data_IF_053998287823
#
_entry.id   IF_053998287823
#
_cell.length_a   1.000
_cell.length_b   1.000
_cell.length_c   1.000
_cell.angle_alpha   90.00
_cell.angle_beta   90.00
_cell.angle_gamma   90.00
#
_symmetry.space_group_name_H-M   'P 1'
#
loop_
_entity.id
_entity.type
_entity.pdbx_description
1 polymer ?
#
# COMPACT_ATOMS: atom_id res chain seq x y z
N UNK A 1 25.11 -3.27 -45.96
CA UNK A 1 25.01 -1.60 -46.44
C UNK A 1 23.93 -0.71 -44.80
N UNK A 2 24.39 0.02 -44.61
CA UNK A 2 24.19 0.33 -43.26
C UNK A 2 24.23 1.82 -43.11
N UNK A 3 22.55 2.23 -44.00
CA UNK A 3 22.11 3.63 -43.70
C UNK A 3 21.00 3.82 -42.72
N UNK A 4 20.39 3.00 -41.75
CA UNK A 4 19.59 2.85 -41.04
C UNK A 4 19.67 4.09 -39.57
N UNK A 5 21.67 3.94 -39.27
CA UNK A 5 21.61 4.84 -37.89
C UNK A 5 21.96 6.07 -37.88
N UNK A 6 22.27 6.76 -38.94
CA UNK A 6 23.02 8.32 -39.46
C UNK A 6 21.33 9.01 -39.02
N UNK A 7 20.73 8.93 -40.00
CA UNK A 7 19.31 9.82 -40.37
C UNK A 7 18.36 9.40 -39.07
N UNK A 8 18.40 8.16 -38.05
CA UNK A 8 18.07 8.72 -36.75
C UNK A 8 18.64 9.45 -36.17
N UNK A 9 20.06 9.69 -35.53
CA UNK A 9 21.27 10.54 -34.87
C UNK A 9 20.67 11.67 -35.27
N UNK A 10 20.90 12.16 -36.71
CA UNK A 10 20.67 13.45 -37.10
C UNK A 10 18.95 14.44 -36.19
N UNK A 11 17.87 13.26 -36.56
CA UNK A 11 16.73 14.11 -36.33
C UNK A 11 16.53 13.86 -34.53
N UNK A 12 17.61 13.26 -33.75
CA UNK A 12 17.48 13.53 -32.17
C UNK A 12 18.01 14.55 -31.42
N UNK A 13 19.51 14.98 -32.54
CA UNK A 13 20.21 16.12 -32.21
C UNK A 13 19.60 17.66 -32.50
N UNK A 14 19.00 17.25 -33.33
CA UNK A 14 17.85 18.56 -34.05
C UNK A 14 16.23 18.92 -32.65
N UNK A 15 15.87 17.75 -32.04
CA UNK A 15 14.23 17.73 -31.29
C UNK A 15 15.41 18.32 -29.83
N UNK A 16 16.36 18.35 -29.76
CA UNK A 16 16.90 18.61 -28.54
C UNK A 16 17.51 19.64 -28.38
N UNK A 17 18.13 20.80 -29.24
CA UNK A 17 18.08 21.55 -29.97
C UNK A 17 17.29 22.96 -29.79
N UNK A 18 15.91 22.19 -30.30
CA UNK A 18 14.68 22.99 -30.26
C UNK A 18 13.78 22.84 -29.01
N UNK A 19 14.06 21.57 -28.03
CA UNK A 19 14.06 21.80 -26.83
C UNK A 19 14.78 22.69 -25.91
N UNK A 20 16.16 22.79 -25.96
CA UNK A 20 17.25 23.73 -25.71
C UNK A 20 16.55 25.40 -25.83
N UNK A 21 16.50 25.39 -27.10
CA UNK A 21 16.10 26.74 -27.37
C UNK A 21 15.27 28.37 -26.88
N UNK A 22 13.62 27.70 -26.63
CA UNK A 22 12.60 27.73 -25.90
C UNK A 22 12.03 27.53 -25.32
N UNK A 23 13.01 26.51 -24.17
CA UNK A 23 11.91 26.34 -22.70
C UNK A 23 10.75 25.75 -22.77
N UNK A 24 10.22 26.12 -21.61
CA UNK A 24 8.70 25.08 -21.25
C UNK A 24 7.16 25.85 -22.32
N UNK A 25 7.73 26.79 -22.89
CA UNK A 25 6.49 27.30 -23.78
C UNK A 25 5.75 26.46 -25.17
N UNK A 26 6.46 25.27 -25.66
CA UNK A 26 6.52 25.27 -27.06
C UNK A 26 5.96 23.65 -26.44
N UNK A 27 4.89 23.01 -26.78
CA UNK A 27 4.41 21.94 -26.90
C UNK A 27 5.36 20.91 -27.57
N UNK A 28 5.56 19.58 -27.18
CA UNK A 28 6.69 18.39 -27.51
C UNK A 28 5.07 18.04 -28.71
N UNK A 29 4.04 18.44 -29.19
CA UNK A 29 3.44 18.03 -30.34
C UNK A 29 3.52 19.05 -31.28
N UNK A 30 4.00 20.04 -31.11
CA UNK A 30 5.00 21.26 -32.08
C UNK A 30 6.12 21.02 -32.48
N UNK A 31 7.05 20.62 -31.53
CA UNK A 31 8.59 19.98 -31.66
C UNK A 31 8.10 18.90 -33.03
N UNK A 32 7.26 17.69 -32.59
CA UNK A 32 6.93 16.71 -33.54
C UNK A 32 6.52 17.24 -34.59
N UNK A 33 5.99 18.24 -34.77
CA UNK A 33 5.24 18.83 -36.52
C UNK A 33 6.36 19.54 -36.90
N UNK A 34 7.18 19.84 -36.57
CA UNK A 34 8.60 20.59 -37.01
C UNK A 34 9.43 19.36 -37.66
N UNK A 35 9.63 18.59 -37.28
CA UNK A 35 10.45 17.27 -37.18
C UNK A 35 10.26 16.26 -38.01
N UNK A 36 9.13 16.13 -38.28
CA UNK A 36 8.24 15.20 -39.01
C UNK A 36 7.94 14.15 -38.19
N UNK A 37 8.14 14.20 -36.76
CA UNK A 37 7.94 13.23 -35.47
C UNK A 37 7.06 13.16 -34.72
N UNK A 38 6.20 12.06 -34.57
CA UNK A 38 5.11 11.95 -33.21
C UNK A 38 5.82 12.57 -32.54
N UNK A 39 4.40 12.85 -31.56
CA UNK A 39 4.69 13.80 -29.98
C UNK A 39 5.13 12.83 -29.16
N UNK A 40 4.63 11.53 -29.14
CA UNK A 40 4.97 10.64 -28.17
C UNK A 40 6.99 10.17 -28.61
N UNK A 41 7.49 10.37 -30.21
CA UNK A 41 8.67 9.95 -30.53
C UNK A 41 9.46 11.30 -30.14
N UNK A 42 8.74 12.21 -29.73
CA UNK A 42 9.52 13.14 -28.94
C UNK A 42 9.59 13.32 -27.91
N UNK A 43 8.78 13.00 -26.83
CA UNK A 43 8.33 12.28 -25.84
C UNK A 43 9.57 11.55 -25.31
N UNK A 44 9.62 10.12 -26.13
CA UNK A 44 11.11 9.67 -25.54
C UNK A 44 12.18 9.72 -25.98
N UNK A 45 12.63 10.80 -26.75
CA UNK A 45 13.71 11.42 -27.31
C UNK A 45 14.43 12.45 -25.86
N UNK A 46 13.25 13.24 -25.38
CA UNK A 46 13.61 13.89 -24.30
C UNK A 46 13.71 13.34 -23.46
N UNK A 47 12.72 12.40 -22.67
CA UNK A 47 13.02 11.05 -21.90
C UNK A 47 14.49 10.69 -21.72
N UNK A 48 14.91 10.07 -22.72
CA UNK A 48 15.91 9.39 -23.01
C UNK A 48 17.33 10.18 -22.79
N UNK A 49 17.37 11.50 -23.07
CA UNK A 49 18.21 12.57 -23.10
C UNK A 49 18.48 13.00 -21.55
N UNK A 50 17.56 13.05 -20.89
CA UNK A 50 17.78 13.64 -19.23
C UNK A 50 16.61 14.60 -18.81
N UNK A 51 16.38 14.94 -20.05
CA UNK A 51 15.09 15.86 -19.71
C UNK A 51 13.60 15.44 -18.93
N UNK A 52 13.94 15.20 -18.07
CA UNK A 52 12.51 14.65 -17.40
C UNK A 52 12.03 15.59 -16.93
N UNK A 53 11.10 15.93 -17.82
CA UNK A 53 9.75 16.75 -16.98
C UNK A 53 9.03 16.30 -16.05
N UNK A 54 9.43 16.36 -14.75
CA UNK A 54 8.81 16.78 -13.18
C UNK A 54 9.07 17.92 -13.24
N UNK A 55 8.16 18.68 -13.35
CA UNK A 55 7.87 19.81 -12.52
C UNK A 55 8.85 20.26 -10.90
N UNK A 56 9.51 20.70 -11.46
CA UNK A 56 10.58 20.94 -9.88
C UNK A 56 9.63 22.32 -9.32
N UNK A 57 8.34 21.75 -8.84
CA UNK A 57 7.47 22.49 -8.38
C UNK A 57 7.94 22.37 -6.69
N UNK A 58 7.96 23.43 -6.40
CA UNK A 58 8.85 23.88 -4.92
C UNK A 58 8.03 22.31 -3.78
N UNK A 59 8.96 21.97 -3.54
CA UNK A 59 8.79 20.89 -2.30
C UNK A 59 8.24 21.47 -1.19
N UNK A 60 6.75 21.21 -0.63
CA UNK A 60 7.08 21.85 1.18
C UNK A 60 7.78 20.70 1.39
N UNK A 61 8.10 21.29 2.85
CA UNK A 61 8.39 21.19 4.04
C UNK A 61 7.55 20.72 5.07
N UNK A 62 7.77 19.00 5.47
CA UNK A 62 6.96 18.79 6.73
C UNK A 62 7.60 18.23 7.75
N UNK A 63 6.90 17.89 9.27
CA UNK A 63 7.70 17.63 10.67
C UNK A 63 7.56 16.21 10.24
N UNK A 64 8.04 15.18 10.88
CA UNK A 64 7.60 13.83 10.71
C UNK A 64 7.07 14.00 12.06
N UNK A 65 6.03 13.11 12.05
CA UNK A 65 5.52 13.22 13.63
C UNK A 65 5.81 11.99 14.49
N UNK A 66 6.71 11.59 13.65
CA UNK A 66 7.28 10.24 14.77
C UNK A 66 8.96 10.87 15.66
N UNK A 67 9.54 11.54 14.60
CA UNK A 67 11.14 11.89 15.15
C UNK A 67 11.19 13.67 14.98
N UNK A 68 10.22 14.51 14.46
CA UNK A 68 10.60 15.48 14.74
C UNK A 68 11.51 16.34 13.48
N UNK A 69 11.98 15.41 12.65
CA UNK A 69 12.88 15.58 11.19
C UNK A 69 12.42 16.13 10.20
N UNK A 70 12.38 17.32 10.08
CA UNK A 70 11.99 18.27 8.81
C UNK A 70 12.22 17.61 7.16
N UNK A 71 11.42 17.27 6.83
CA UNK A 71 11.58 16.43 5.27
C UNK A 71 10.97 17.18 4.15
N UNK A 72 11.27 17.09 2.68
CA UNK A 72 10.43 17.50 1.41
C UNK A 72 10.40 16.47 1.19
N UNK A 73 9.00 16.45 0.58
CA UNK A 73 7.74 15.57 0.19
C UNK A 73 7.09 16.37 -1.50
N UNK A 74 6.84 15.16 -2.72
CA UNK A 74 6.24 15.46 -3.41
C UNK A 74 4.72 16.22 -3.09
N UNK A 75 4.33 17.08 -3.71
CA UNK A 75 3.03 17.51 -3.64
C UNK A 75 2.00 16.39 -3.55
N UNK A 76 2.66 14.87 -4.43
CA UNK A 76 1.03 14.23 -4.91
C UNK A 76 1.16 13.12 -3.20
N UNK A 77 1.95 13.66 -2.61
CA UNK A 77 2.27 12.25 -1.47
C UNK A 77 1.86 13.15 -0.35
N UNK A 78 1.91 14.67 -0.44
CA UNK A 78 1.23 15.08 0.46
C UNK A 78 -0.04 14.95 0.75
N UNK A 79 -0.47 15.52 -0.70
CA UNK A 79 -2.13 15.31 -0.84
C UNK A 79 -2.63 13.69 -0.53
N UNK A 80 -1.73 12.61 -0.43
CA UNK A 80 -2.25 11.04 -0.65
C UNK A 80 -1.56 11.31 1.91
N UNK A 81 -1.53 12.54 2.53
CA UNK A 81 -1.45 12.16 3.68
C UNK A 81 -0.27 11.61 4.68
N UNK A 82 0.74 11.70 3.49
CA UNK A 82 2.15 11.45 4.43
C UNK A 82 2.50 12.55 5.54
N UNK A 83 2.90 11.78 6.33
CA UNK A 83 3.08 12.29 7.56
C UNK A 83 4.65 12.16 8.41
N UNK A 84 5.20 10.83 7.78
CA UNK A 84 6.29 10.23 8.30
C UNK A 84 7.71 10.64 7.56
N UNK A 85 8.46 10.95 8.03
CA UNK A 85 9.97 10.94 7.04
C UNK A 85 10.68 9.38 6.25
N UNK A 86 10.51 8.45 7.14
CA UNK A 86 10.85 6.80 6.64
C UNK A 86 9.85 5.92 6.88
N UNK A 87 10.13 4.68 6.65
CA UNK A 87 8.96 3.47 6.61
C UNK A 87 9.29 3.09 7.95
N UNK A 88 10.58 3.54 8.72
CA UNK A 88 10.81 3.34 10.11
C UNK A 88 9.81 3.77 10.81
N UNK A 89 9.98 5.24 10.85
CA UNK A 89 9.17 6.28 11.39
C UNK A 89 7.37 5.69 10.87
N UNK A 90 6.92 5.56 10.15
CA UNK A 90 5.60 4.59 9.88
C UNK A 90 5.63 3.72 10.80
N UNK A 91 6.67 2.76 10.95
CA UNK A 91 6.23 1.49 11.74
C UNK A 91 6.58 1.71 13.13
N UNK A 92 7.30 2.63 13.19
CA UNK A 92 7.43 3.29 14.72
C UNK A 92 6.31 3.84 15.74
N UNK A 93 5.31 4.30 14.53
CA UNK A 93 4.34 5.00 15.08
C UNK A 93 2.72 4.07 15.11
N UNK A 94 3.25 3.16 14.27
CA UNK A 94 2.06 1.59 14.11
C UNK A 94 2.56 0.98 15.14
N UNK A 95 3.72 0.60 15.98
CA UNK A 95 4.04 0.10 16.74
C UNK A 95 4.23 0.84 18.22
N UNK A 96 3.81 1.57 18.28
CA UNK A 96 3.51 2.61 19.39
C UNK A 96 1.99 2.57 19.49
N UNK A 97 0.85 2.73 19.20
CA UNK A 97 -0.01 2.02 19.25
C UNK A 97 -0.31 0.91 19.61
N UNK A 98 -0.26 0.22 20.49
CA UNK A 98 -0.31 -0.75 20.94
C UNK A 98 -1.99 -0.82 20.81
N UNK A 99 -2.96 -2.14 20.47
CA UNK A 99 -4.16 -2.26 20.39
C UNK A 99 -4.43 -2.33 21.91
N UNK A 100 -5.34 -1.78 22.52
CA UNK A 100 -6.12 -2.03 23.62
C UNK A 100 -6.13 -3.87 23.98
N UNK A 101 -5.61 -4.00 25.40
CA UNK A 101 -5.55 -5.37 25.86
C UNK A 101 -6.79 -5.21 26.75
N UNK A 102 -7.85 -6.17 26.14
CA UNK A 102 -9.33 -6.48 26.53
C UNK A 102 -9.45 -7.62 27.52
N UNK A 103 -9.98 -7.90 28.50
CA UNK A 103 -10.17 -9.03 29.47
C UNK A 103 -11.72 -9.17 29.19
N UNK A 104 -11.77 -10.62 29.09
CA UNK A 104 -12.88 -11.69 29.14
C UNK A 104 -13.13 -12.41 29.96
N UNK A 105 -14.22 -12.88 30.29
CA UNK A 105 -14.19 -14.20 30.85
C UNK A 105 -14.54 -15.48 30.31
N UNK A 106 -14.50 -16.47 30.25
CA UNK A 106 -14.33 -17.97 29.84
C UNK A 106 -15.58 -18.35 29.84
N UNK A 107 -16.53 -18.72 28.88
CA UNK A 107 -17.85 -18.98 29.02
C UNK A 107 -17.95 -20.69 29.62
N UNK A 108 -16.68 -21.50 29.56
CA UNK A 108 -16.88 -22.66 30.27
C UNK A 108 -15.97 -22.52 31.33
N UNK A 109 -15.16 -22.23 32.12
CA UNK A 109 -14.21 -22.46 33.27
C UNK A 109 -14.49 -20.98 33.85
N UNK A 110 -14.51 -19.77 33.14
CA UNK A 110 -15.13 -18.72 34.50
C UNK A 110 -14.18 -17.74 34.36
N UNK A 111 -12.86 -18.48 34.26
CA UNK A 111 -11.72 -17.69 34.26
C UNK A 111 -11.58 -16.14 33.71
N UNK A 112 -10.74 -15.08 34.05
CA UNK A 112 -10.47 -13.90 33.38
C UNK A 112 -9.39 -14.21 32.43
N UNK A 113 -9.28 -13.42 31.48
CA UNK A 113 -7.55 -13.91 30.06
C UNK A 113 -7.91 -12.56 29.52
N UNK A 114 -7.02 -12.44 28.91
CA UNK A 114 -6.90 -10.76 28.07
C UNK A 114 -6.11 -11.29 26.81
N UNK A 115 -6.89 -10.42 26.07
CA UNK A 115 -6.54 -10.59 24.55
C UNK A 115 -6.42 -9.25 23.63
N UNK A 116 -5.61 -8.94 22.73
CA UNK A 116 -5.72 -7.89 21.96
C UNK A 116 -6.43 -7.64 21.46
N UNK A 117 -6.79 -6.07 21.17
CA UNK A 117 -8.36 -6.39 20.59
C UNK A 117 -8.69 -6.64 19.05
N UNK A 118 -7.35 -6.57 18.03
CA UNK A 118 -6.80 -7.52 17.02
C UNK A 118 -7.11 -9.02 17.21
N UNK A 119 -6.97 -9.84 18.10
CA UNK A 119 -7.08 -11.04 18.29
C UNK A 119 -8.41 -11.31 18.30
N UNK A 120 -9.40 -10.75 18.78
CA UNK A 120 -11.04 -11.08 19.01
C UNK A 120 -11.86 -10.53 17.64
N UNK A 121 -11.25 -11.76 16.85
CA UNK A 121 -12.65 -11.86 15.68
C UNK A 121 -13.68 -12.93 15.90
N UNK A 122 -14.74 -12.38 16.00
CA UNK A 122 -15.84 -13.25 15.71
C UNK A 122 -15.75 -14.37 17.04
N UNK A 123 -15.60 -13.64 18.20
CA UNK A 123 -16.39 -14.52 19.74
C UNK A 123 -15.39 -15.65 20.25
N UNK A 124 -13.87 -14.90 20.54
CA UNK A 124 -13.40 -15.54 21.77
C UNK A 124 -14.31 -15.39 23.02
N UNK A 125 -14.90 -17.03 23.06
CA UNK A 125 -15.66 -17.54 24.45
C UNK A 125 -14.96 -17.84 25.40
N UNK A 126 -13.86 -18.21 24.95
CA UNK A 126 -12.96 -19.13 25.82
C UNK A 126 -11.43 -18.64 25.99
N UNK A 127 -11.03 -19.44 26.85
CA UNK A 127 -9.40 -18.71 27.84
C UNK A 127 -8.55 -19.40 26.59
N UNK A 128 -8.82 -20.74 26.39
CA UNK A 128 -7.36 -21.96 25.33
C UNK A 128 -8.67 -22.50 24.93
N UNK A 129 -8.23 -23.12 23.81
CA UNK A 129 -8.64 -24.57 22.89
C UNK A 129 -8.87 -25.50 23.87
N UNK A 130 -9.08 -25.66 24.68
CA UNK A 130 -8.63 -27.18 25.65
C UNK A 130 -10.26 -26.55 26.05
N UNK A 131 -10.95 -25.07 26.66
CA UNK A 131 -12.05 -25.19 26.93
C UNK A 131 -13.10 -24.95 25.97
N UNK A 132 -12.61 -24.82 24.60
CA UNK A 132 -13.44 -24.81 23.55
C UNK A 132 -14.04 -26.13 23.34
N UNK A 133 -12.70 -27.32 23.49
CA UNK A 133 -13.19 -28.56 23.21
C UNK A 133 -14.22 -29.20 24.08
N UNK A 134 -13.76 -28.81 25.09
CA UNK A 134 -14.79 -29.45 26.25
C UNK A 134 -16.35 -28.97 26.02
N UNK A 135 -16.56 -27.32 25.95
CA UNK A 135 -17.50 -27.08 25.57
C UNK A 135 -18.14 -27.62 24.30
N UNK A 136 -17.56 -27.82 23.29
CA UNK A 136 -18.16 -28.41 22.61
C UNK A 136 -18.49 -29.89 22.47
N UNK A 137 -17.57 -30.63 23.18
CA UNK A 137 -18.30 -31.79 23.64
C UNK A 137 -19.23 -31.98 24.50
N UNK A 138 -19.12 -31.09 25.36
CA UNK A 138 -20.87 -30.90 26.37
C UNK A 138 -21.69 -30.81 25.32
N UNK A 139 -22.02 -30.53 24.20
CA UNK A 139 -22.87 -29.58 23.22
C UNK A 139 -23.60 -30.98 22.54
N UNK A 140 -22.35 -31.57 21.70
CA UNK A 140 -23.01 -32.63 21.30
C UNK A 140 -23.37 -33.94 21.98
N UNK A 141 -22.90 -33.93 23.23
CA UNK A 141 -23.65 -35.24 24.04
C UNK A 141 -25.04 -34.93 24.06
N UNK A 142 -25.45 -33.96 24.39
CA UNK A 142 -26.42 -33.52 24.83
C UNK A 142 -27.36 -33.77 23.97
N UNK A 143 -27.48 -33.86 22.36
CA UNK A 143 -28.28 -33.99 21.28
C UNK A 143 -28.21 -35.71 20.41
N UNK A 144 -27.17 -36.47 21.71
CA UNK A 144 -27.48 -37.83 20.55
C UNK A 144 -27.74 -38.73 21.29
N UNK A 145 -28.55 -38.16 22.97
CA UNK A 145 -29.65 -38.42 23.80
C UNK A 145 -31.24 -38.93 23.79
N UNK A 146 -31.71 -38.71 21.92
CA UNK A 146 -32.91 -38.26 21.57
C UNK A 146 -33.66 -39.61 20.74
N UNK A 147 -32.61 -40.44 20.54
CA UNK A 147 -32.79 -42.07 20.26
C UNK A 147 -32.51 -43.07 21.00
N UNK A 148 -34.09 -43.33 21.37
CA UNK A 148 -34.09 -44.65 22.27
C UNK A 148 -34.49 -45.22 21.26
N UNK A 149 -33.72 -46.56 21.01
CA UNK A 149 -33.95 -47.76 20.53
C UNK A 149 -35.07 -48.63 20.37
N UNK A 150 -36.68 -48.67 19.63
CA UNK A 150 -37.60 -49.51 20.11
C UNK A 150 -36.87 -50.47 20.14
N UNK A 151 -36.77 -51.37 20.91
CA UNK A 151 -36.60 -52.98 20.72
C UNK A 151 -38.07 -53.84 20.31
N UNK A 152 -37.81 -54.12 19.32
CA UNK A 152 -39.14 -55.36 19.00
C UNK A 152 -39.03 -56.38 19.82
N UNK A 153 -40.33 -56.33 20.30
CA UNK A 153 -40.50 -57.42 21.03
C UNK A 153 -40.84 -58.97 20.50
N UNK A 154 -40.60 -59.55 20.94
CA UNK A 154 -40.15 -61.20 20.45
C UNK A 154 -41.59 -61.99 19.62
#
# INVERSE_FOLDING_TARGET
MGVTRVVAKARKDEVLALVAQRGDSVSLAEIGRKVGLSRERVRQIVRKAGSHGGSRGEQPELICAECGKVFTVRLSRLRQGRQFCSPECSAASRRGARAPVLAFRCEFCGEIYTRKASEVKRGTRFCRNVCQGKWLNNKLSRERGRFKRIEAAK
#
